data_IF_791740700864
#
_entry.id   IF_791740700864
#
_cell.length_a   1.000
_cell.length_b   1.000
_cell.length_c   1.000
_cell.angle_alpha   90.00
_cell.angle_beta   90.00
_cell.angle_gamma   90.00
#
_symmetry.space_group_name_H-M   'P 1'
#
loop_
_entity.id
_entity.type
_entity.pdbx_description
1 polymer ?
#
# COMPACT_ATOMS: atom_id res chain seq x y z
N UNK A 1 45.13 10.44 29.62
CA UNK A 1 45.49 9.12 29.29
C UNK A 1 44.19 8.11 28.85
N UNK A 2 42.67 8.48 29.04
CA UNK A 2 41.90 7.56 28.56
C UNK A 2 41.37 7.48 26.95
N UNK A 3 42.14 8.05 26.07
CA UNK A 3 42.23 8.78 24.87
C UNK A 3 41.87 7.49 24.26
N UNK A 4 42.68 5.78 24.17
CA UNK A 4 42.60 4.67 23.43
C UNK A 4 41.77 4.09 23.81
N UNK A 5 40.77 4.17 24.78
CA UNK A 5 39.51 3.52 25.40
C UNK A 5 38.56 4.32 24.50
N UNK A 6 38.84 5.55 24.41
CA UNK A 6 38.05 6.25 23.95
C UNK A 6 37.56 5.51 22.05
N UNK A 7 38.66 5.80 21.30
CA UNK A 7 38.99 5.90 19.82
C UNK A 7 38.99 3.76 19.76
N UNK A 8 38.82 3.19 20.44
CA UNK A 8 38.32 1.73 20.61
C UNK A 8 36.61 2.06 20.42
N UNK A 9 36.29 2.40 21.67
CA UNK A 9 34.64 2.52 21.56
C UNK A 9 34.15 3.23 20.63
N UNK A 10 34.80 4.41 19.96
CA UNK A 10 34.49 4.90 18.67
C UNK A 10 33.83 4.02 17.54
N UNK A 11 35.70 3.26 17.55
CA UNK A 11 35.27 2.69 16.23
C UNK A 11 34.73 1.64 16.63
N UNK A 12 34.23 1.03 17.33
CA UNK A 12 33.49 -0.55 17.80
C UNK A 12 31.79 0.19 17.34
N UNK A 13 31.18 1.30 17.54
CA UNK A 13 29.88 2.21 17.68
C UNK A 13 30.23 2.40 15.66
N UNK A 14 30.95 3.10 15.39
CA UNK A 14 31.16 3.54 14.12
C UNK A 14 31.19 2.20 13.18
N UNK A 15 31.89 1.10 13.39
CA UNK A 15 31.50 -0.22 12.55
C UNK A 15 29.99 -0.46 12.55
N UNK A 16 29.32 -0.90 13.60
CA UNK A 16 28.01 -1.54 13.97
C UNK A 16 27.50 -0.06 12.89
N UNK A 17 27.37 1.01 13.07
CA UNK A 17 26.30 2.24 12.51
C UNK A 17 27.29 1.95 10.61
N UNK A 18 27.41 1.84 10.26
CA UNK A 18 27.74 1.51 9.06
C UNK A 18 27.23 0.36 8.42
N UNK A 19 27.48 -0.64 8.98
CA UNK A 19 27.00 -1.85 9.06
C UNK A 19 25.34 -2.02 9.05
N UNK A 20 24.42 -1.14 10.36
CA UNK A 20 23.22 -0.78 9.85
C UNK A 20 22.83 0.11 9.00
N UNK A 21 23.40 0.84 8.41
CA UNK A 21 23.37 1.87 7.36
C UNK A 21 23.47 1.35 6.20
N UNK A 22 24.08 0.31 5.62
CA UNK A 22 24.19 -1.02 4.71
C UNK A 22 23.04 -1.43 5.03
N UNK A 23 22.68 -2.07 5.91
CA UNK A 23 21.34 -3.00 6.13
C UNK A 23 20.29 -1.60 5.94
N UNK A 24 20.07 -1.05 5.75
CA UNK A 24 19.11 0.19 5.46
C UNK A 24 18.57 0.23 4.53
N UNK A 25 19.73 0.63 4.04
CA UNK A 25 19.99 0.92 2.16
C UNK A 25 19.57 -0.51 1.19
N UNK A 26 19.94 -1.25 2.00
CA UNK A 26 19.61 -2.98 1.09
C UNK A 26 18.26 -3.08 1.18
N UNK A 27 17.90 -3.38 2.16
CA UNK A 27 16.07 -3.40 2.37
C UNK A 27 15.61 -2.29 2.08
N UNK A 28 16.04 -1.16 1.81
CA UNK A 28 14.97 0.18 1.29
C UNK A 28 14.98 0.04 -0.57
N UNK A 29 16.57 -0.07 -0.53
CA UNK A 29 16.58 -0.95 -2.28
C UNK A 29 15.71 -2.20 -2.78
N UNK A 30 15.18 -2.85 -1.90
CA UNK A 30 14.59 -4.06 -2.28
C UNK A 30 13.34 -4.10 -2.40
N UNK A 31 12.96 -3.42 -1.14
CA UNK A 31 11.46 -2.92 -0.95
C UNK A 31 10.87 -1.88 -2.05
N UNK A 32 11.87 -0.63 -2.42
CA UNK A 32 11.08 -0.54 -3.76
C UNK A 32 10.90 -1.59 -5.17
N UNK A 33 11.52 -2.66 -5.29
CA UNK A 33 11.17 -3.87 -6.18
C UNK A 33 10.11 -4.53 -5.49
N UNK A 34 9.79 -4.68 -3.83
CA UNK A 34 9.34 -5.98 -3.51
C UNK A 34 8.00 -5.75 -2.43
N UNK A 35 7.34 -4.29 -2.70
CA UNK A 35 6.22 -4.15 -2.55
C UNK A 35 4.77 -5.26 -3.13
N UNK A 36 5.69 -6.17 -3.68
CA UNK A 36 4.71 -7.43 -4.29
C UNK A 36 4.44 -8.61 -3.68
N UNK A 37 5.23 -8.64 -2.38
CA UNK A 37 4.83 -10.05 -1.42
C UNK A 37 5.46 -10.47 -0.37
N UNK A 38 4.45 -10.52 0.75
CA UNK A 38 4.41 -11.44 1.65
C UNK A 38 4.46 -10.94 3.20
N UNK A 39 4.15 -9.61 3.79
CA UNK A 39 3.45 -9.82 4.96
C UNK A 39 1.72 -10.44 4.81
N UNK A 40 1.60 -11.21 5.83
CA UNK A 40 0.27 -12.14 5.85
C UNK A 40 -1.17 -11.15 5.80
N UNK A 41 -0.99 -10.17 4.51
CA UNK A 41 -2.51 -9.25 4.93
C UNK A 41 -3.50 -10.23 4.51
N UNK A 42 -4.92 -10.05 5.42
CA UNK A 42 -6.30 -10.66 5.46
C UNK A 42 -6.00 -10.91 3.80
N UNK A 43 -5.98 -12.04 3.35
CA UNK A 43 -6.51 -12.32 1.81
C UNK A 43 -7.83 -11.29 1.39
N UNK A 44 -7.06 -9.99 0.64
CA UNK A 44 -7.77 -8.80 0.03
C UNK A 44 -8.25 -9.35 -0.55
N UNK A 45 -9.39 -9.95 -0.84
CA UNK A 45 -10.50 -10.19 -1.86
C UNK A 45 -10.98 -9.49 -3.25
N UNK A 46 -10.06 -9.14 -4.19
CA UNK A 46 -10.06 -8.13 -5.25
C UNK A 46 -11.77 -7.73 -5.28
N UNK A 47 -11.68 -6.66 -5.51
CA UNK A 47 -13.22 -6.43 -5.89
C UNK A 47 -13.40 -6.82 -7.48
N UNK A 48 -15.04 -7.51 -7.22
CA UNK A 48 -15.07 -8.11 -8.33
C UNK A 48 -14.91 -7.40 -10.41
N UNK A 49 -14.96 -5.89 -10.00
CA UNK A 49 -14.42 -5.13 -11.36
C UNK A 49 -13.13 -5.18 -11.42
N UNK A 50 -12.43 -5.03 -10.90
CA UNK A 50 -11.24 -5.95 -10.59
C UNK A 50 -10.68 -7.04 -11.69
N UNK A 51 -11.65 -7.73 -12.14
CA UNK A 51 -11.05 -9.09 -12.35
C UNK A 51 -11.95 -9.03 -14.30
N UNK A 52 -11.37 -9.30 -14.78
CA UNK A 52 -11.49 -9.52 -16.34
C UNK A 52 -12.74 -10.91 -16.43
N UNK A 53 -12.88 -10.96 -17.78
CA UNK A 53 -13.89 -12.30 -18.05
C UNK A 53 -13.27 -13.22 -17.80
N UNK A 54 -11.69 -13.73 -17.88
CA UNK A 54 -11.09 -14.70 -17.44
C UNK A 54 -10.89 -15.06 -15.77
N UNK A 55 -10.85 -14.03 -15.43
CA UNK A 55 -10.71 -14.14 -14.07
C UNK A 55 -9.52 -13.46 -13.19
N UNK A 56 -8.39 -12.90 -14.37
CA UNK A 56 -7.76 -11.95 -13.54
C UNK A 56 -7.87 -11.12 -13.12
N UNK A 57 -6.56 -10.55 -12.32
CA UNK A 57 -6.98 -9.14 -12.05
C UNK A 57 -6.05 -8.19 -12.76
N UNK A 58 -7.31 -7.17 -13.17
CA UNK A 58 -6.69 -5.89 -13.65
C UNK A 58 -6.77 -4.58 -12.84
N UNK A 59 -5.48 -3.81 -13.64
CA UNK A 59 -5.00 -2.33 -12.62
C UNK A 59 -6.35 -1.81 -12.36
N UNK A 60 -7.32 -1.89 -13.63
CA UNK A 60 -8.27 -0.56 -13.64
C UNK A 60 -9.89 -1.47 -13.51
N UNK A 61 -10.63 -0.51 -12.61
CA UNK A 61 -11.92 -0.92 -12.57
C UNK A 61 -12.77 -0.95 -14.38
N UNK A 62 -13.14 -2.58 -14.52
CA UNK A 62 -13.96 -2.35 -15.53
C UNK A 62 -15.04 -1.63 -15.93
N UNK A 63 -15.03 -0.59 -17.14
CA UNK A 63 -15.82 0.93 -16.89
C UNK A 63 -17.15 -0.20 -17.92
N UNK A 64 -17.89 -0.27 -17.25
CA UNK A 64 -19.36 -0.51 -18.29
C UNK A 64 -20.00 0.69 -18.17
N UNK A 65 -20.31 1.06 -19.37
CA UNK A 65 -20.46 2.10 -19.93
C UNK A 65 -22.57 1.99 -20.63
N UNK A 66 -22.60 1.95 -19.49
CA UNK A 66 -24.66 1.70 -19.65
C UNK A 66 -25.09 3.38 -20.65
N UNK A 67 -25.83 2.27 -21.30
CA UNK A 67 -26.53 4.03 -22.11
C UNK A 67 -27.68 3.96 -21.30
N UNK A 68 -28.22 4.58 -20.23
CA UNK A 68 -29.01 5.00 -19.00
C UNK A 68 -29.60 6.71 -19.39
N UNK A 69 -31.20 7.11 -19.44
CA UNK A 69 -31.65 7.96 -19.60
C UNK A 69 -31.24 9.12 -18.33
N UNK A 70 -31.21 10.41 -18.86
CA UNK A 70 -30.81 11.21 -18.02
C UNK A 70 -31.22 11.39 -16.17
N UNK A 71 -33.00 10.78 -16.53
CA UNK A 71 -33.68 11.24 -15.45
C UNK A 71 -33.24 9.34 -14.58
N UNK A 72 -33.12 8.39 -15.18
CA UNK A 72 -32.80 7.19 -14.20
C UNK A 72 -31.76 7.30 -13.87
N UNK A 73 -30.24 8.15 -14.08
CA UNK A 73 -29.19 8.39 -13.82
C UNK A 73 -29.36 9.62 -12.88
N UNK A 74 -30.25 10.50 -12.78
CA UNK A 74 -30.45 11.37 -11.63
C UNK A 74 -30.94 10.87 -10.34
N UNK A 75 -31.84 9.49 -10.73
CA UNK A 75 -32.56 8.79 -9.55
C UNK A 75 -31.73 8.11 -8.75
N UNK A 76 -30.80 7.00 -9.87
CA UNK A 76 -29.72 6.39 -9.67
C UNK A 76 -28.90 6.99 -8.64
N UNK A 77 -28.19 8.43 -8.67
CA UNK A 77 -27.46 9.03 -8.03
C UNK A 77 -27.66 9.42 -6.67
N UNK A 78 -29.17 10.07 -6.94
CA UNK A 78 -29.67 9.96 -5.26
C UNK A 78 -30.14 9.11 -4.73
N UNK A 79 -30.32 7.94 -4.99
CA UNK A 79 -30.55 6.59 -4.67
C UNK A 79 -28.92 6.63 -3.47
N UNK A 80 -27.70 6.31 -4.41
CA UNK A 80 -26.82 6.20 -3.88
C UNK A 80 -26.55 6.95 -2.56
N UNK A 81 -26.86 8.67 -2.67
CA UNK A 81 -26.81 9.47 -1.74
C UNK A 81 -27.46 9.11 -0.57
N UNK A 82 -28.96 8.80 -1.06
CA UNK A 82 -29.64 8.65 0.62
C UNK A 82 -29.34 7.05 1.40
N UNK A 83 -28.87 6.53 0.42
CA UNK A 83 -27.98 5.06 0.85
C UNK A 83 -27.07 5.11 2.01
N UNK A 84 -26.20 6.50 1.67
CA UNK A 84 -24.89 6.43 1.97
C UNK A 84 -24.65 6.30 3.94
N UNK A 85 -23.85 4.82 4.55
CA UNK A 85 -24.24 4.84 5.64
C UNK A 85 -23.47 6.08 6.37
N UNK A 86 -24.30 6.54 7.35
CA UNK A 86 -23.24 7.56 8.57
C UNK A 86 -22.14 7.21 8.63
N UNK A 87 -21.34 8.06 8.47
CA UNK A 87 -19.73 7.85 9.14
C UNK A 87 -20.00 8.28 10.33
N UNK A 88 -19.83 7.61 11.47
CA UNK A 88 -20.00 7.89 12.90
C UNK A 88 -18.23 8.68 13.12
N UNK A 89 -18.28 9.79 12.95
CA UNK A 89 -17.22 10.89 13.29
C UNK A 89 -16.91 10.61 14.57
N UNK A 90 -15.99 9.93 15.53
CA UNK A 90 -15.29 10.51 16.78
C UNK A 90 -14.72 11.83 16.21
#
# INVERSE_FOLDING_TARGET
>A
MFHLLYILAFTIIAFLAVGNLIRSLLSISTDYQYNSNSRRRPQQVPHPEFLDAAGNVIEEPLLVMKSIGVEDARQQLESLYKNQPENPSN
#
